data_IF_872663785377
#
_entry.id   IF_872663785377
#
_cell.length_a   1.000
_cell.length_b   1.000
_cell.length_c   1.000
_cell.angle_alpha   90.00
_cell.angle_beta   90.00
_cell.angle_gamma   90.00
#
_symmetry.space_group_name_H-M   'P 1'
#
loop_
_entity.id
_entity.type
_entity.pdbx_description
1 polymer ?
#
# COMPACT_ATOMS: atom_id res chain seq x y z
N UNK A 1 23.77 -1.49 10.00
CA UNK A 1 24.39 -2.75 10.63
C UNK A 1 23.33 -3.74 11.02
N UNK A 2 22.11 -3.76 11.11
CA UNK A 2 20.97 -4.97 11.12
C UNK A 2 21.14 -5.64 10.00
N UNK A 3 20.98 -4.88 8.64
CA UNK A 3 20.54 -5.55 7.17
C UNK A 3 22.20 -6.54 6.86
N UNK A 4 23.46 -5.95 7.46
CA UNK A 4 24.31 -6.64 6.88
C UNK A 4 24.31 -8.43 8.04
N UNK A 5 24.20 -7.65 8.98
CA UNK A 5 23.97 -9.62 10.39
C UNK A 5 22.76 -9.98 9.56
N UNK A 6 21.51 -9.97 9.69
CA UNK A 6 20.61 -10.70 9.00
C UNK A 6 20.93 -11.43 7.59
N UNK A 7 21.63 -10.90 6.52
CA UNK A 7 22.36 -11.32 5.93
C UNK A 7 23.21 -12.32 5.95
N UNK A 8 23.86 -12.04 7.23
CA UNK A 8 24.71 -13.10 7.55
C UNK A 8 24.22 -14.32 7.84
N UNK A 9 23.42 -14.47 8.68
CA UNK A 9 22.77 -15.51 9.32
C UNK A 9 21.87 -16.21 7.91
N UNK A 10 21.43 -15.43 7.03
CA UNK A 10 20.55 -16.18 5.72
C UNK A 10 21.65 -17.28 5.68
N UNK A 11 22.80 -16.60 4.86
CA UNK A 11 24.18 -17.37 4.45
C UNK A 11 24.32 -18.03 5.08
N UNK A 12 24.29 -18.39 6.56
CA UNK A 12 25.00 -18.91 7.61
C UNK A 12 24.03 -20.21 7.86
N UNK A 13 22.96 -20.10 7.67
CA UNK A 13 21.47 -20.86 7.77
C UNK A 13 22.10 -21.94 6.59
N UNK A 14 22.40 -21.56 5.29
CA UNK A 14 22.06 -22.16 4.13
C UNK A 14 23.73 -23.03 3.92
N UNK A 15 24.61 -22.39 4.35
CA UNK A 15 25.85 -22.93 4.94
C UNK A 15 25.62 -24.14 5.73
N UNK A 16 25.04 -24.13 6.76
CA UNK A 16 24.58 -25.10 7.79
C UNK A 16 24.25 -26.24 7.19
N UNK A 17 23.30 -26.04 6.51
CA UNK A 17 22.07 -26.95 5.69
C UNK A 17 23.01 -27.77 4.77
N UNK A 18 23.98 -27.04 4.14
CA UNK A 18 24.85 -27.75 2.99
C UNK A 18 25.76 -29.01 3.40
N UNK A 19 25.87 -28.94 4.97
CA UNK A 19 26.65 -29.55 5.75
C UNK A 19 25.68 -30.28 6.09
N UNK A 20 24.67 -30.79 6.13
CA UNK A 20 23.49 -31.77 6.49
C UNK A 20 22.98 -31.26 8.18
N UNK A 21 23.64 -30.05 8.31
CA UNK A 21 23.29 -29.45 9.48
C UNK A 21 21.95 -29.03 10.03
N UNK A 22 20.68 -29.31 10.92
CA UNK A 22 19.80 -28.20 11.13
C UNK A 22 20.17 -26.75 11.47
N UNK A 23 19.76 -25.80 10.68
CA UNK A 23 19.53 -24.34 10.60
C UNK A 23 18.47 -23.82 10.16
N UNK A 24 18.01 -22.73 10.18
CA UNK A 24 16.35 -21.82 9.65
C UNK A 24 16.84 -20.70 10.60
N UNK A 25 17.13 -19.83 9.68
CA UNK A 25 16.84 -18.22 9.65
C UNK A 25 15.21 -17.81 9.64
N UNK A 26 14.70 -16.88 10.15
CA UNK A 26 13.35 -16.43 10.15
C UNK A 26 13.64 -15.02 9.75
N UNK A 27 13.44 -14.45 9.22
CA UNK A 27 12.92 -12.86 8.28
C UNK A 27 11.70 -12.33 9.25
N UNK A 28 11.85 -11.65 10.66
CA UNK A 28 10.51 -11.32 10.88
C UNK A 28 9.99 -9.80 10.04
N UNK A 29 8.64 -9.77 9.67
CA UNK A 29 8.11 -8.22 9.22
C UNK A 29 7.72 -7.47 10.79
N UNK A 30 7.08 -6.56 10.59
CA UNK A 30 6.35 -5.47 11.63
C UNK A 30 5.61 -6.71 12.53
N UNK A 31 5.67 -6.52 13.77
CA UNK A 31 5.11 -7.17 14.99
C UNK A 31 4.13 -6.21 15.48
N UNK A 32 3.18 -6.13 15.10
CA UNK A 32 1.91 -4.99 15.43
C UNK A 32 1.44 -4.66 17.34
N UNK A 33 1.46 -6.00 17.55
CA UNK A 33 0.66 -5.98 18.95
C UNK A 33 2.04 -6.36 20.60
N UNK A 34 3.13 -6.31 19.99
CA UNK A 34 4.49 -6.54 20.55
C UNK A 34 5.37 -5.60 20.77
N UNK A 35 5.82 -5.24 21.82
CA UNK A 35 7.18 -4.28 21.88
C UNK A 35 6.65 -2.25 21.74
N UNK A 36 7.70 -2.01 21.49
CA UNK A 36 7.43 -0.12 21.77
C UNK A 36 7.08 0.31 20.47
N UNK A 37 7.25 -0.49 19.55
CA UNK A 37 7.43 0.00 18.42
C UNK A 37 5.67 0.14 17.70
N UNK A 38 4.67 -0.99 18.53
CA UNK A 38 3.14 -0.42 18.02
C UNK A 38 2.94 0.36 18.75
N UNK A 39 3.52 1.38 19.45
CA UNK A 39 2.50 2.77 20.15
C UNK A 39 3.47 3.68 19.38
N UNK A 40 4.39 3.84 18.56
CA UNK A 40 5.18 4.98 18.15
C UNK A 40 4.11 5.27 16.67
N UNK A 41 3.59 6.17 16.60
CA UNK A 41 2.85 6.51 15.66
C UNK A 41 3.41 6.77 13.99
N UNK A 42 4.91 7.12 14.07
CA UNK A 42 5.72 7.28 12.69
C UNK A 42 5.73 5.94 12.24
N UNK A 43 6.42 4.98 13.79
CA UNK A 43 6.51 3.37 12.74
C UNK A 43 5.39 2.90 12.33
N UNK A 44 3.82 2.98 13.09
CA UNK A 44 3.00 2.53 12.46
C UNK A 44 2.73 2.40 11.35
N UNK A 45 2.66 4.36 11.01
CA UNK A 45 1.69 5.12 9.62
C UNK A 45 2.95 4.58 8.46
N UNK A 46 4.58 4.77 8.93
CA UNK A 46 5.53 4.29 7.77
C UNK A 46 4.68 2.61 7.27
N UNK A 47 4.71 1.77 8.32
CA UNK A 47 4.41 0.20 7.82
C UNK A 47 3.19 -0.05 7.23
N UNK A 48 2.17 0.81 7.66
CA UNK A 48 0.73 1.06 7.10
C UNK A 48 0.77 1.76 5.71
N UNK A 49 1.86 1.92 5.24
CA UNK A 49 2.06 3.34 4.08
C UNK A 49 2.88 2.14 3.25
N UNK A 50 3.54 1.17 3.83
CA UNK A 50 4.31 0.66 2.74
C UNK A 50 3.97 -0.86 2.27
N UNK A 51 2.04 -0.89 2.65
CA UNK A 51 1.53 -2.02 2.29
C UNK A 51 2.41 -3.00 2.57
N UNK A 52 2.62 -3.38 3.74
CA UNK A 52 3.45 -4.51 4.23
C UNK A 52 2.68 -5.53 5.04
N UNK A 53 2.47 -6.56 5.46
CA UNK A 53 1.38 -7.53 5.84
C UNK A 53 2.28 -7.29 7.35
N UNK A 54 1.78 -7.36 8.40
CA UNK A 54 2.06 -6.69 9.35
C UNK A 54 1.40 -8.16 10.18
N UNK A 55 2.28 -8.34 11.25
CA UNK A 55 2.42 -9.95 12.13
C UNK A 55 1.70 -9.17 13.58
N UNK A 56 0.85 -10.71 14.54
CA UNK A 56 0.91 -10.46 15.93
C UNK A 56 2.52 -11.37 16.31
N UNK A 57 2.37 -11.00 17.38
CA UNK A 57 2.92 -12.01 17.99
C UNK A 57 2.74 -13.23 18.39
N UNK A 58 1.56 -13.63 18.25
CA UNK A 58 1.13 -15.21 18.41
C UNK A 58 1.17 -16.11 16.69
N UNK A 59 1.05 -15.17 15.63
CA UNK A 59 1.40 -15.51 14.14
C UNK A 59 2.91 -15.82 13.91
N UNK A 60 3.88 -15.26 14.70
CA UNK A 60 5.09 -15.44 14.64
C UNK A 60 5.35 -16.86 15.12
N UNK A 61 4.69 -16.61 16.83
CA UNK A 61 4.98 -17.97 17.06
C UNK A 61 4.69 -19.03 16.75
N UNK A 62 3.11 -19.01 15.82
CA UNK A 62 3.14 -20.19 14.82
C UNK A 62 3.86 -20.55 13.97
N UNK A 63 4.40 -19.38 13.41
CA UNK A 63 5.63 -19.19 12.24
C UNK A 63 6.60 -20.22 12.26
N UNK A 64 7.21 -19.81 13.57
CA UNK A 64 8.72 -21.37 13.90
C UNK A 64 7.73 -22.59 14.27
N UNK A 65 7.22 -22.67 14.24
CA UNK A 65 6.67 -24.66 14.23
C UNK A 65 7.04 -25.22 13.36
N UNK A 66 6.99 -24.64 11.63
CA UNK A 66 7.93 -25.82 11.03
C UNK A 66 9.48 -25.93 10.96
N UNK A 67 9.89 -24.74 11.71
CA UNK A 67 11.25 -24.18 11.82
C UNK A 67 12.05 -25.55 12.94
N UNK A 68 11.13 -26.40 13.42
CA UNK A 68 11.30 -27.14 14.86
C UNK A 68 10.67 -28.92 13.89
N UNK A 69 9.61 -28.42 13.80
CA UNK A 69 8.78 -30.18 13.58
C UNK A 69 9.14 -30.59 11.82
N UNK A 70 9.50 -29.94 10.97
CA UNK A 70 9.97 -30.35 9.44
C UNK A 70 10.72 -30.48 8.72
N UNK A 71 11.66 -30.72 10.02
CA UNK A 71 13.29 -29.75 10.00
C UNK A 71 14.31 -31.65 9.15
N UNK A 72 13.46 -32.56 8.47
CA UNK A 72 14.33 -33.65 7.87
C UNK A 72 14.56 -33.46 6.43
N UNK A 73 15.87 -34.16 5.99
CA UNK A 73 16.51 -33.60 5.09
C UNK A 73 15.85 -34.16 3.48
N UNK A 74 14.58 -35.13 3.99
CA UNK A 74 13.82 -35.81 2.98
C UNK A 74 11.92 -34.85 3.02
N UNK A 75 12.76 -33.64 3.50
CA UNK A 75 10.76 -32.84 3.45
C UNK A 75 10.75 -32.25 2.27
N UNK A 76 9.70 -32.76 1.64
CA UNK A 76 9.09 -32.19 0.28
C UNK A 76 8.33 -31.03 0.74
N UNK A 77 8.60 -30.06 -0.14
CA UNK A 77 7.89 -28.41 -0.37
C UNK A 77 7.87 -28.05 -1.90
N UNK A 78 7.08 -27.17 -1.79
CA UNK A 78 7.00 -26.47 -3.46
C UNK A 78 8.39 -26.04 -3.57
N UNK A 79 8.87 -25.90 -4.65
CA UNK A 79 10.09 -25.31 -5.30
C UNK A 79 11.69 -26.11 -4.09
N UNK A 80 11.03 -26.80 -4.08
CA UNK A 80 12.16 -27.89 -3.25
C UNK A 80 13.58 -28.24 -4.08
N UNK A 81 13.07 -28.48 -5.83
CA UNK A 81 14.24 -29.04 -6.62
C UNK A 81 14.37 -27.57 -7.28
N UNK A 82 13.61 -26.89 -7.38
CA UNK A 82 14.52 -25.28 -7.87
C UNK A 82 15.45 -25.16 -6.78
N UNK A 83 15.26 -24.80 -5.93
CA UNK A 83 16.41 -24.48 -4.49
C UNK A 83 16.11 -25.73 -3.29
N UNK A 84 16.86 -26.73 -2.89
CA UNK A 84 16.91 -27.28 -1.92
C UNK A 84 17.16 -27.38 -0.85
N UNK A 85 18.26 -25.78 -0.42
CA UNK A 85 18.09 -25.09 0.47
C UNK A 85 17.32 -23.77 0.98
N UNK A 86 16.66 -23.48 -0.53
CA UNK A 86 14.78 -22.80 0.37
C UNK A 86 14.84 -22.47 1.85
N UNK A 87 14.54 -24.06 2.21
CA UNK A 87 13.78 -24.32 3.64
C UNK A 87 14.53 -24.03 4.75
N UNK A 88 16.26 -23.04 4.29
CA UNK A 88 16.51 -22.53 5.40
C UNK A 88 16.48 -21.60 5.90
N UNK A 89 15.76 -20.86 5.00
CA UNK A 89 14.94 -19.52 5.49
C UNK A 89 13.54 -19.45 5.02
N UNK A 90 13.13 -18.62 6.25
CA UNK A 90 11.47 -18.40 6.27
C UNK A 90 11.65 -16.98 6.61
N UNK A 91 10.58 -16.42 5.15
CA UNK A 91 9.66 -15.13 5.00
C UNK A 91 8.93 -14.65 5.78
N UNK A 92 8.06 -13.67 6.60
CA UNK A 92 7.28 -13.37 7.06
C UNK A 92 6.57 -12.28 6.47
N UNK A 93 5.42 -11.88 6.90
CA UNK A 93 4.46 -10.63 6.45
C UNK A 93 4.81 -10.38 4.59
N UNK A 94 4.83 -11.27 3.82
CA UNK A 94 4.36 -11.56 2.33
C UNK A 94 4.02 -12.36 1.92
N UNK A 95 2.74 -12.57 2.45
CA UNK A 95 1.87 -14.16 2.34
C UNK A 95 1.08 -13.13 0.95
N UNK A 96 1.08 -13.94 -0.35
CA UNK A 96 0.89 -13.04 -1.25
C UNK A 96 -1.11 -13.18 -1.40
N UNK A 97 -1.41 -14.23 -1.21
CA UNK A 97 -3.12 -14.26 -0.86
C UNK A 97 -3.43 -13.39 0.69
N UNK A 98 -2.45 -13.04 1.81
CA UNK A 98 -2.87 -11.68 2.32
C UNK A 98 -3.18 -10.36 1.80
N UNK A 99 -1.48 -10.01 1.17
CA UNK A 99 -1.36 -9.14 0.32
C UNK A 99 -2.49 -9.10 -0.58
N UNK A 100 -3.23 -9.72 -1.28
CA UNK A 100 -3.91 -9.56 -2.30
C UNK A 100 -5.52 -9.20 -1.23
N UNK A 101 -6.07 -9.89 -0.48
CA UNK A 101 -6.78 -9.41 0.57
C UNK A 101 -6.97 -7.70 1.25
N UNK A 102 -5.74 -7.48 1.55
CA UNK A 102 -5.39 -6.17 2.02
C UNK A 102 -5.57 -4.98 0.71
N UNK A 103 -5.00 -5.21 -0.51
CA UNK A 103 -5.20 -4.55 -1.49
C UNK A 103 -6.60 -4.23 -2.13
N UNK A 104 -7.16 -5.62 -2.23
CA UNK A 104 -8.66 -5.09 -2.25
C UNK A 104 -9.55 -4.48 -1.06
N UNK A 105 -9.35 -4.89 0.25
CA UNK A 105 -10.12 -3.68 1.16
C UNK A 105 -9.62 -2.26 0.70
N UNK A 106 -8.62 -1.91 0.51
CA UNK A 106 -7.90 -0.87 0.39
C UNK A 106 -8.20 -0.40 -0.89
N UNK A 107 -8.63 -1.15 -1.73
CA UNK A 107 -9.55 -0.49 -3.12
C UNK A 107 -10.73 -0.15 -3.30
N UNK A 108 -11.46 -0.90 -2.00
CA UNK A 108 -12.70 0.04 -1.66
C UNK A 108 -12.52 0.95 -1.12
N UNK A 109 -11.28 1.78 -0.42
CA UNK A 109 -11.43 3.22 -0.41
C UNK A 109 -11.31 4.17 -1.36
N UNK A 110 -12.35 5.23 -1.33
CA UNK A 110 -12.09 5.98 -2.33
C UNK A 110 -10.78 6.79 -2.57
N UNK A 111 -9.49 6.49 -1.45
CA UNK A 111 -8.00 6.74 -2.35
C UNK A 111 -7.22 5.63 -2.60
N UNK A 112 -7.13 6.12 -3.89
CA UNK A 112 -6.04 5.34 -4.91
C UNK A 112 -4.47 5.38 -4.08
N UNK A 113 -5.08 4.54 -2.78
CA UNK A 113 -3.20 4.66 -2.35
C UNK A 113 -1.71 4.23 -3.07
N UNK A 114 -0.84 5.58 -3.81
CA UNK A 114 0.37 5.16 -4.25
C UNK A 114 0.65 3.64 -4.46
N UNK A 115 1.13 2.86 -5.47
CA UNK A 115 2.12 2.28 -5.16
C UNK A 115 3.44 1.93 -4.60
N UNK A 116 3.61 1.21 -3.45
CA UNK A 116 4.83 1.40 -2.97
C UNK A 116 6.02 1.05 -3.68
N UNK A 117 6.83 1.94 -3.52
CA UNK A 117 7.98 2.31 -4.65
C UNK A 117 8.67 0.63 -4.81
N UNK A 118 8.99 -0.09 -3.73
CA UNK A 118 9.74 -1.11 -3.82
C UNK A 118 8.94 -2.24 -5.12
N UNK A 119 7.61 -1.98 -5.04
CA UNK A 119 6.74 -2.42 -5.87
C UNK A 119 7.37 -3.01 -7.32
N UNK A 120 8.14 -1.16 -7.48
CA UNK A 120 8.58 -1.42 -9.31
C UNK A 120 9.89 -2.30 -9.34
N UNK A 121 11.02 -2.79 -8.43
CA UNK A 121 11.52 -3.82 -8.03
C UNK A 121 11.63 -4.78 -8.52
N UNK A 122 12.22 -5.37 -9.71
CA UNK A 122 12.25 -6.69 -10.60
C UNK A 122 12.32 -7.43 -9.39
N UNK A 123 13.11 -7.36 -8.48
CA UNK A 123 13.24 -8.60 -7.68
C UNK A 123 12.11 -9.10 -6.94
N UNK A 124 10.63 -8.23 -6.68
CA UNK A 124 9.90 -8.78 -6.23
C UNK A 124 8.80 -8.85 -7.19
N UNK A 125 8.89 -9.25 -8.79
CA UNK A 125 8.09 -9.79 -9.00
C UNK A 125 7.51 -10.78 -9.95
N UNK A 126 8.25 -11.29 -9.18
CA UNK A 126 7.61 -13.02 -9.03
C UNK A 126 6.34 -12.87 -7.37
N UNK A 127 6.59 -12.37 -6.32
CA UNK A 127 6.19 -12.37 -5.15
C UNK A 127 4.20 -10.98 -5.83
N UNK A 128 4.69 -10.37 -6.50
CA UNK A 128 3.58 -9.61 -7.08
C UNK A 128 2.69 -10.07 -7.92
N UNK A 129 3.46 -10.93 -8.63
CA UNK A 129 2.71 -11.79 -9.50
C UNK A 129 1.48 -12.98 -9.06
N UNK A 130 2.19 -13.67 -7.91
CA UNK A 130 1.64 -14.54 -7.02
C UNK A 130 0.08 -14.08 -6.26
N UNK A 131 0.45 -12.48 -6.06
CA UNK A 131 -0.67 -11.48 -5.46
C UNK A 131 -1.27 -11.31 -6.16
N UNK A 132 -1.19 -11.35 -7.63
CA UNK A 132 -2.07 -10.86 -8.71
C UNK A 132 -3.44 -12.26 -8.87
N UNK A 133 -2.29 -13.52 -9.00
CA UNK A 133 -2.85 -14.82 -9.32
C UNK A 133 -3.86 -15.06 -8.18
N UNK A 134 -3.73 -14.90 -7.07
CA UNK A 134 -4.47 -14.97 -5.72
C UNK A 134 -5.46 -13.60 -5.54
N UNK A 135 -5.39 -12.78 -6.27
CA UNK A 135 -6.84 -12.15 -6.53
C UNK A 135 -7.61 -12.49 -7.67
N UNK A 136 -7.07 -12.98 -8.54
CA UNK A 136 -7.98 -13.46 -9.78
C UNK A 136 -8.79 -14.83 -8.94
N UNK A 137 -7.95 -15.93 -8.56
CA UNK A 137 -8.73 -17.20 -8.10
C UNK A 137 -10.00 -16.78 -6.96
N UNK A 138 -9.77 -15.57 -6.51
CA UNK A 138 -10.54 -15.17 -5.27
C UNK A 138 -11.94 -14.51 -6.16
N UNK A 139 -11.67 -13.79 -6.97
CA UNK A 139 -12.58 -13.16 -8.12
C UNK A 139 -13.86 -14.26 -8.86
N UNK A 140 -14.01 -15.47 -8.42
CA UNK A 140 -14.53 -16.47 -9.60
C UNK A 140 -15.61 -17.07 -8.88
N UNK A 141 -16.47 -16.00 -7.83
CA UNK A 141 -17.74 -16.41 -6.91
C UNK A 141 -18.42 -14.79 -6.94
N UNK A 142 -18.02 -13.73 -7.36
CA UNK A 142 -18.79 -12.68 -7.11
C UNK A 142 -18.58 -11.74 -8.51
N UNK A 143 -19.47 -11.61 -9.13
CA UNK A 143 -19.81 -10.90 -10.43
C UNK A 143 -19.97 -9.31 -9.55
N UNK A 144 -18.36 -8.63 -9.91
CA UNK A 144 -18.41 -7.34 -9.34
C UNK A 144 -17.83 -6.34 -10.26
N UNK A 145 -18.45 -5.48 -10.42
CA UNK A 145 -18.38 -4.33 -11.10
C UNK A 145 -17.83 -2.86 -10.78
N UNK A 146 -16.36 -3.48 -9.89
CA UNK A 146 -15.50 -2.87 -8.98
C UNK A 146 -14.45 -2.23 -10.05
N UNK A 147 -14.44 -1.24 -10.77
CA UNK A 147 -13.71 -0.93 -11.35
C UNK A 147 -13.46 0.75 -10.63
N UNK A 148 -12.38 1.02 -9.99
CA UNK A 148 -12.30 1.57 -8.89
C UNK A 148 -12.84 2.83 -9.09
N UNK A 149 -13.06 3.03 -8.17
CA UNK A 149 -14.21 4.36 -7.83
C UNK A 149 -13.23 5.58 -8.42
N UNK A 150 -12.06 5.90 -8.63
CA UNK A 150 -11.08 7.23 -9.41
C UNK A 150 -11.70 6.74 -10.68
N UNK A 151 -11.78 5.09 -11.45
CA UNK A 151 -11.90 5.45 -12.82
C UNK A 151 -13.67 5.37 -13.49
N UNK A 152 -14.69 5.54 -12.06
CA UNK A 152 -15.94 5.54 -11.86
C UNK A 152 -15.57 7.12 -12.21
N UNK A 153 -14.88 7.93 -10.96
CA UNK A 153 -14.91 9.50 -11.47
C UNK A 153 -14.41 9.59 -12.71
N UNK A 154 -13.56 9.49 -13.12
CA UNK A 154 -12.53 9.77 -14.73
C UNK A 154 -14.14 9.31 -15.97
N UNK A 155 -15.01 8.37 -15.79
CA UNK A 155 -15.93 8.53 -16.56
C UNK A 155 -17.18 9.27 -16.25
N UNK A 156 -17.44 9.44 -14.91
CA UNK A 156 -18.53 10.68 -14.74
C UNK A 156 -17.98 11.78 -15.04
N UNK A 157 -16.94 11.74 -14.63
CA UNK A 157 -16.05 13.75 -15.59
C UNK A 157 -16.20 13.73 -17.06
N UNK A 158 -16.33 12.73 -17.82
CA UNK A 158 -16.40 12.67 -19.11
C UNK A 158 -17.53 12.41 -19.56
N UNK A 159 -18.62 12.04 -18.71
CA UNK A 159 -19.87 12.02 -18.84
C UNK A 159 -21.15 13.46 -18.33
N UNK A 160 -20.33 13.61 -17.88
CA UNK A 160 -20.83 15.09 -17.28
C UNK A 160 -21.17 16.00 -18.24
N UNK A 161 -20.11 16.40 -19.75
CA UNK A 161 -20.71 17.00 -20.52
C UNK A 161 -21.93 17.69 -21.66
N UNK A 162 -22.44 17.44 -21.00
CA UNK A 162 -24.24 17.68 -21.40
C UNK A 162 -25.23 18.27 -20.33
N UNK A 163 -25.12 19.01 -19.72
CA UNK A 163 -26.05 19.93 -18.50
C UNK A 163 -25.49 21.68 -18.54
N UNK A 164 -25.88 22.15 -17.83
CA UNK A 164 -25.60 23.76 -18.19
C UNK A 164 -24.61 23.72 -17.12
N UNK A 165 -23.49 24.38 -18.44
CA UNK A 165 -22.38 24.95 -17.87
C UNK A 165 -21.89 25.19 -16.01
N UNK A 166 -22.79 25.85 -15.78
CA UNK A 166 -22.42 26.82 -14.12
C UNK A 166 -22.66 25.61 -12.96
N UNK A 167 -23.56 24.79 -13.18
CA UNK A 167 -24.33 23.99 -12.26
C UNK A 167 -23.28 22.54 -12.63
N UNK A 168 -22.32 21.99 -13.65
CA UNK A 168 -22.03 20.51 -13.71
C UNK A 168 -20.70 21.35 -12.98
N UNK A 169 -19.97 22.34 -13.31
CA UNK A 169 -18.73 22.71 -12.70
C UNK A 169 -18.90 22.87 -11.42
N UNK A 170 -20.02 23.00 -10.46
CA UNK A 170 -20.33 23.06 -9.20
C UNK A 170 -19.78 21.88 -8.73
N UNK A 171 -20.69 20.90 -9.42
CA UNK A 171 -21.00 19.51 -8.73
C UNK A 171 -19.90 18.79 -8.90
N UNK A 172 -19.00 18.64 -10.00
CA UNK A 172 -17.85 18.88 -10.23
C UNK A 172 -16.67 18.82 -9.03
N UNK A 173 -16.76 19.98 -8.96
CA UNK A 173 -15.96 20.36 -7.75
C UNK A 173 -15.74 20.14 -5.99
N UNK A 174 -17.45 19.81 -6.10
CA UNK A 174 -17.88 18.94 -4.79
C UNK A 174 -17.22 17.94 -4.45
N UNK A 175 -17.09 17.08 -5.85
CA UNK A 175 -16.97 15.29 -6.29
C UNK A 175 -15.66 15.59 -5.65
N UNK A 176 -14.60 16.27 -6.29
CA UNK A 176 -13.32 16.36 -6.34
C UNK A 176 -12.85 16.61 -4.90
N UNK A 177 -13.61 17.60 -4.88
CA UNK A 177 -13.31 18.31 -3.02
C UNK A 177 -13.41 16.77 -2.29
N UNK A 178 -14.50 15.82 -2.26
CA UNK A 178 -14.70 14.86 -1.32
C UNK A 178 -13.41 13.60 -1.65
N UNK A 179 -13.36 13.59 -2.46
CA UNK A 179 -12.31 12.32 -3.01
C UNK A 179 -10.69 13.06 -2.39
N UNK A 180 -10.35 14.43 -2.57
CA UNK A 180 -9.23 14.64 -2.24
C UNK A 180 -9.33 14.38 -0.79
N UNK A 181 -10.44 15.06 0.19
CA UNK A 181 -10.60 14.61 1.51
C UNK A 181 -10.43 13.57 1.86
N UNK A 182 -11.07 12.37 1.01
CA UNK A 182 -10.70 10.87 1.21
C UNK A 182 -9.04 10.42 1.09
N UNK A 183 -8.55 11.01 0.50
CA UNK A 183 -7.11 10.93 0.08
C UNK A 183 -6.39 11.44 1.16
N UNK A 184 -6.74 12.35 1.58
CA UNK A 184 -6.11 13.11 2.69
C UNK A 184 -6.36 12.79 4.20
N UNK A 185 -7.67 12.22 4.54
CA UNK A 185 -8.30 11.24 5.79
C UNK A 185 -6.92 10.18 5.85
N UNK A 186 -7.08 9.53 4.12
CA UNK A 186 -6.22 8.27 4.26
C UNK A 186 -4.87 8.46 4.38
N UNK A 187 -4.45 9.32 4.36
CA UNK A 187 -2.60 9.99 4.55
C UNK A 187 -2.48 10.15 6.07
N UNK A 188 -3.34 11.10 6.48
CA UNK A 188 -3.51 11.08 7.92
C UNK A 188 -3.82 9.89 8.78
N UNK A 189 -4.92 8.60 8.51
CA UNK A 189 -5.44 7.66 9.41
C UNK A 189 -6.56 8.48 10.06
N UNK A 190 -7.04 9.45 9.76
CA UNK A 190 -8.10 10.10 10.32
C UNK A 190 -9.64 9.96 9.86
N UNK A 191 -10.58 10.18 10.36
CA UNK A 191 -11.72 10.13 9.43
C UNK A 191 -12.20 10.93 8.63
N UNK A 192 -12.86 10.86 7.37
CA UNK A 192 -13.37 11.72 6.48
C UNK A 192 -13.51 12.71 6.76
N UNK A 193 -14.88 12.71 8.19
CA UNK A 193 -15.32 13.66 8.35
C UNK A 193 -14.32 14.90 9.32
N UNK A 194 -13.17 14.56 9.78
CA UNK A 194 -12.31 15.11 10.64
C UNK A 194 -11.85 16.27 9.52
N UNK A 195 -11.38 16.14 8.07
CA UNK A 195 -11.10 16.51 7.26
C UNK A 195 -11.80 17.58 6.65
N UNK A 196 -11.41 19.19 7.30
CA UNK A 196 -11.94 20.50 6.70
C UNK A 196 -11.34 20.77 5.05
N UNK A 197 -12.38 20.62 4.16
CA UNK A 197 -12.01 21.46 3.25
C UNK A 197 -11.30 22.92 3.17
N UNK A 198 -11.85 23.50 3.75
CA UNK A 198 -11.35 25.44 3.90
C UNK A 198 -10.48 25.15 4.27
N UNK A 199 -9.12 23.83 4.88
CA UNK A 199 -7.88 24.52 5.17
C UNK A 199 -7.06 23.54 4.47
N UNK A 200 -5.78 23.86 5.05
CA UNK A 200 -4.97 23.75 3.81
C UNK A 200 -4.46 22.14 3.93
N UNK A 201 -3.64 21.22 2.77
CA UNK A 201 -2.97 20.33 3.76
C UNK A 201 -1.35 20.63 4.63
N UNK A 202 -1.28 21.57 4.63
CA UNK A 202 -0.36 21.54 5.88
C UNK A 202 -0.85 21.60 7.03
N UNK A 203 -1.90 22.68 7.24
CA UNK A 203 -2.41 22.67 8.93
C UNK A 203 -3.46 21.56 9.08
N UNK A 204 -3.74 20.38 8.13
CA UNK A 204 -3.82 19.17 8.60
C UNK A 204 -2.93 17.94 9.34
N UNK A 205 -1.08 18.71 9.40
CA UNK A 205 -0.51 18.28 9.60
C UNK A 205 0.14 17.05 8.18
N UNK A 206 0.18 17.47 7.11
CA UNK A 206 0.83 16.55 6.14
C UNK A 206 1.88 17.19 5.87
N UNK A 207 3.11 16.30 6.20
CA UNK A 207 4.60 16.72 6.19
C UNK A 207 4.90 16.89 4.57
N UNK A 208 6.57 17.11 4.53
CA UNK A 208 7.25 16.75 3.08
C UNK A 208 7.07 16.22 2.70
N UNK A 209 7.10 14.72 3.06
CA UNK A 209 6.72 12.91 2.35
C UNK A 209 5.37 12.72 1.87
N UNK A 210 4.46 13.00 2.99
CA UNK A 210 2.99 12.49 2.92
C UNK A 210 2.69 13.63 1.50
N UNK A 211 3.20 15.09 1.71
CA UNK A 211 2.83 16.09 0.48
C UNK A 211 3.42 15.10 -0.91
N UNK A 212 4.39 14.79 -0.71
CA UNK A 212 4.82 14.47 -2.53
C UNK A 212 4.41 12.92 -2.74
N UNK A 213 3.44 12.19 -1.66
CA UNK A 213 2.77 11.20 -1.91
C UNK A 213 1.53 11.79 -2.35
N UNK A 214 0.58 12.26 -2.15
CA UNK A 214 -0.42 13.29 -2.14
C UNK A 214 -0.56 13.70 -3.40
N UNK A 215 0.69 14.76 -4.07
CA UNK A 215 0.71 14.97 -4.85
C UNK A 215 1.18 14.14 -6.16
N UNK A 216 1.93 12.74 -5.87
CA UNK A 216 1.89 11.64 -6.76
C UNK A 216 0.28 10.97 -7.27
N UNK A 217 -0.37 10.90 -6.18
CA UNK A 217 -1.70 10.59 -6.15
C UNK A 217 -2.51 11.59 -7.31
N UNK A 218 -2.58 13.12 -6.59
CA UNK A 218 -3.21 13.91 -7.66
C UNK A 218 -2.92 13.78 -9.26
N UNK A 219 -1.62 13.39 -9.55
CA UNK A 219 -1.31 13.10 -11.05
C UNK A 219 -1.70 12.34 -11.71
N UNK A 220 -1.93 10.90 -10.83
CA UNK A 220 -2.18 9.96 -11.20
C UNK A 220 -4.11 9.67 -11.33
N UNK A 221 -4.81 10.42 -10.54
CA UNK A 221 -5.63 10.29 -10.65
C UNK A 221 -6.38 11.60 -11.41
N UNK A 222 -5.95 12.78 -11.41
CA UNK A 222 -6.40 13.49 -12.31
C UNK A 222 -5.68 14.19 -13.66
N UNK A 223 -4.47 13.78 -14.06
CA UNK A 223 -3.72 13.83 -14.41
C UNK A 223 -2.56 15.38 -14.57
N UNK A 224 -3.19 16.43 -13.54
CA UNK A 224 -2.66 17.49 -13.45
C UNK A 224 -1.24 17.32 -12.61
N UNK A 225 0.03 17.51 -12.57
CA UNK A 225 1.05 17.92 -12.16
C UNK A 225 0.84 19.24 -11.27
N UNK A 226 0.56 18.89 -9.99
CA UNK A 226 0.91 19.96 -9.46
C UNK A 226 2.23 20.10 -8.91
N UNK A 227 2.53 21.50 -8.47
CA UNK A 227 3.54 21.53 -7.99
C UNK A 227 3.74 22.09 -6.58
N UNK A 228 5.08 21.53 -5.77
CA UNK A 228 5.27 21.13 -4.47
C UNK A 228 5.08 22.40 -3.55
N UNK A 229 5.28 23.35 -4.37
CA UNK A 229 5.30 25.09 -4.20
C UNK A 229 4.11 25.59 -3.93
N UNK A 230 2.91 24.77 -4.75
CA UNK A 230 1.47 25.64 -4.92
C UNK A 230 0.84 24.42 -4.11
N UNK A 231 1.39 23.00 -3.72
CA UNK A 231 0.94 22.37 -2.76
C UNK A 231 0.79 22.93 -1.39
N UNK A 232 1.44 23.21 -1.04
CA UNK A 232 2.44 23.51 0.18
C UNK A 232 2.06 25.22 0.52
N UNK A 233 1.36 25.85 -0.40
CA UNK A 233 0.90 27.82 -0.13
C UNK A 233 -0.14 27.61 0.72
N UNK A 234 0.13 28.30 1.51
CA UNK A 234 -0.86 28.73 2.58
C UNK A 234 -2.24 28.97 2.28
N UNK A 235 -2.29 29.61 0.96
CA UNK A 235 -3.80 30.05 0.58
C UNK A 235 -4.30 28.95 -0.26
N UNK A 236 -3.70 27.68 -0.28
CA UNK A 236 -3.79 26.63 -1.32
C UNK A 236 -5.15 25.77 0.01
N UNK A 237 -5.92 25.86 -0.30
CA UNK A 237 -7.53 25.07 0.30
C UNK A 237 -7.66 23.96 -0.18
N UNK A 238 -7.83 22.62 0.27
CA UNK A 238 -8.81 21.36 -0.59
C UNK A 238 -9.46 21.86 -1.67
N UNK A 239 -10.50 22.80 -1.10
CA UNK A 239 -11.47 23.10 -2.15
C UNK A 239 -10.98 23.90 -3.12
N UNK A 240 -9.94 25.04 -3.26
CA UNK A 240 -9.19 25.82 -4.02
C UNK A 240 -8.52 24.51 -4.79
N UNK A 241 -7.95 23.64 -4.26
CA UNK A 241 -7.03 22.70 -4.99
C UNK A 241 -7.82 22.12 -6.10
N UNK A 242 -9.22 21.53 -5.48
CA UNK A 242 -10.28 20.86 -6.07
C UNK A 242 -10.92 21.65 -7.30
N UNK A 243 -10.89 22.80 -7.29
CA UNK A 243 -10.98 23.99 -8.15
C UNK A 243 -9.82 24.41 -9.52
N UNK A 244 -8.67 24.12 -8.85
CA UNK A 244 -7.28 23.97 -10.01
C UNK A 244 -7.38 22.75 -10.73
N UNK A 245 -7.53 21.86 -10.20
CA UNK A 245 -7.88 20.57 -10.54
C UNK A 245 -8.55 20.36 -12.05
N UNK A 246 -10.31 20.76 -11.53
CA UNK A 246 -11.25 20.96 -12.58
C UNK A 246 -10.79 21.77 -13.39
N UNK A 247 -10.74 22.75 -13.70
CA UNK A 247 -10.05 24.08 -14.22
C UNK A 247 -9.14 23.50 -14.96
N UNK A 248 -8.16 23.04 -14.80
CA UNK A 248 -7.34 22.01 -15.34
C UNK A 248 -7.59 20.70 -16.47
N UNK A 249 -8.85 20.22 -16.28
CA UNK A 249 -9.25 18.75 -16.68
C UNK A 249 -10.34 19.27 -18.15
N UNK A 250 -10.58 20.35 -17.95
CA UNK A 250 -11.43 21.20 -18.91
C UNK A 250 -11.11 21.74 -19.85
N UNK A 251 -9.53 22.27 -19.96
CA UNK A 251 -9.05 22.93 -20.43
C UNK A 251 -8.45 22.36 -21.30
N UNK A 252 -7.99 20.80 -21.67
CA UNK A 252 -6.94 20.20 -22.25
C UNK A 252 -7.73 19.40 -22.91
#
# INVERSE_FOLDING_TARGET
MYLAANNYLDYFGRYRRRLGLPATTVALGFINDLGPLTNDPVTVKLFARDKGQSLTGAQVVGMLEPAFVNNHPNAEWLGHNDDPLSASHIVTGIDPAVLAKMARSSSASLASSPTSRWHQDPRVSLMLRAVEDASSLSNSDTNDSDTSRTAQYKRQLKAGGKGSKEGAETQTIELVTEAIRANVASLLFVDVGSVNPEKTVAEHGIDSLMAAEFRNWLQGAFGKGVSMLELMDAKMTLRRLARSVVEGTLGG
#
